data_IF_489828709938
#
_entry.id   IF_489828709938
#
_cell.length_a   1.000
_cell.length_b   1.000
_cell.length_c   1.000
_cell.angle_alpha   90.00
_cell.angle_beta   90.00
_cell.angle_gamma   90.00
#
_symmetry.space_group_name_H-M   'P 1'
#
loop_
_entity.id
_entity.type
_entity.pdbx_description
1 polymer ?
#
# COMPACT_ATOMS: atom_id res chain seq x y z
N UNK A 1 6.83 1.96 -8.62
CA UNK A 1 6.44 0.06 -8.19
C UNK A 1 7.42 -0.25 -8.68
N UNK A 2 8.23 -1.28 -8.10
CA UNK A 2 9.47 -2.14 -8.17
C UNK A 2 8.99 -3.23 -9.17
N UNK A 3 9.20 -3.25 -10.16
CA UNK A 3 9.12 -4.23 -11.70
C UNK A 3 10.62 -4.87 -11.53
N UNK A 4 10.48 -6.24 -11.88
CA UNK A 4 11.59 -7.55 -12.24
C UNK A 4 12.22 -6.84 -13.03
N UNK A 5 12.17 -5.86 -14.17
CA UNK A 5 12.75 -5.04 -15.00
C UNK A 5 13.95 -4.26 -14.05
N UNK A 6 14.20 -3.87 -13.15
CA UNK A 6 15.33 -3.30 -11.81
C UNK A 6 16.41 -4.38 -11.74
N UNK A 7 16.06 -5.56 -12.07
CA UNK A 7 16.86 -6.87 -11.26
C UNK A 7 18.10 -6.63 -12.97
N UNK A 8 19.32 -6.46 -12.42
CA UNK A 8 20.59 -6.07 -13.25
C UNK A 8 20.65 -7.34 -14.22
N UNK A 9 20.29 -7.77 -14.99
CA UNK A 9 20.32 -8.91 -16.02
C UNK A 9 21.91 -8.55 -17.17
N UNK A 10 22.87 -8.88 -16.27
CA UNK A 10 23.95 -9.49 -17.84
C UNK A 10 24.39 -10.45 -17.93
N UNK A 11 25.15 -10.98 -19.16
CA UNK A 11 25.92 -12.16 -19.31
C UNK A 11 26.47 -12.47 -18.10
N UNK A 12 27.29 -11.55 -17.60
CA UNK A 12 28.42 -12.34 -16.22
C UNK A 12 27.73 -12.09 -14.82
N UNK A 13 26.41 -11.66 -14.91
CA UNK A 13 26.04 -11.47 -13.23
C UNK A 13 25.31 -12.78 -12.76
N UNK A 14 25.54 -12.78 -11.69
CA UNK A 14 25.00 -14.13 -10.89
C UNK A 14 23.20 -13.84 -10.86
N UNK A 15 22.61 -14.56 -11.34
CA UNK A 15 21.14 -14.33 -11.26
C UNK A 15 20.65 -14.54 -10.53
N UNK A 16 21.17 -15.47 -8.90
CA UNK A 16 20.41 -15.56 -7.75
C UNK A 16 20.95 -14.32 -6.69
N UNK A 17 22.24 -14.20 -7.24
CA UNK A 17 22.48 -12.69 -6.31
C UNK A 17 21.96 -11.64 -6.73
N UNK A 18 21.74 -10.96 -7.52
CA UNK A 18 20.96 -10.20 -8.19
C UNK A 18 19.78 -10.48 -8.20
N UNK A 19 18.79 -11.36 -8.01
CA UNK A 19 17.85 -11.62 -7.21
C UNK A 19 17.70 -11.00 -6.22
N UNK A 20 18.36 -11.70 -5.42
CA UNK A 20 18.47 -11.94 -3.78
C UNK A 20 18.35 -10.13 -3.29
N UNK A 21 19.59 -9.29 -3.84
CA UNK A 21 19.47 -8.04 -3.96
C UNK A 21 18.09 -7.08 -4.42
N UNK A 22 17.67 -7.71 -5.16
CA UNK A 22 16.36 -7.30 -5.67
C UNK A 22 15.12 -7.29 -4.21
N UNK A 23 15.18 -8.73 -4.06
CA UNK A 23 14.47 -8.65 -3.27
C UNK A 23 14.10 -8.10 -1.77
N UNK A 24 15.94 -7.93 -1.46
CA UNK A 24 15.80 -7.80 -0.09
C UNK A 24 15.88 -5.80 -0.46
N UNK A 25 16.36 -5.07 -1.61
CA UNK A 25 15.70 -3.97 -1.77
C UNK A 25 14.85 -3.50 -2.00
N UNK A 26 13.54 -4.48 -2.50
CA UNK A 26 11.56 -4.32 -2.33
C UNK A 26 11.23 -4.57 -1.18
N UNK A 27 12.16 -5.03 -0.05
CA UNK A 27 11.43 -5.42 1.31
C UNK A 27 12.08 -4.29 2.12
N UNK A 28 12.93 -4.10 1.56
CA UNK A 28 13.72 -2.71 3.02
C UNK A 28 13.16 -1.42 2.47
N UNK A 29 13.15 -1.28 1.33
CA UNK A 29 12.75 0.21 0.33
C UNK A 29 11.61 0.41 -0.13
N UNK A 30 10.47 -0.80 -0.44
CA UNK A 30 9.61 -0.81 -1.60
C UNK A 30 8.14 -1.49 -0.49
N UNK A 31 7.94 -2.82 -0.39
CA UNK A 31 6.58 -3.47 -0.14
C UNK A 31 7.17 -3.82 1.53
N UNK A 32 8.00 -3.49 2.16
CA UNK A 32 8.53 -4.15 3.42
C UNK A 32 7.75 -4.98 4.35
N UNK A 33 8.13 -5.52 4.96
CA UNK A 33 7.65 -6.66 6.11
C UNK A 33 7.68 -5.81 7.60
N UNK A 34 8.28 -4.55 7.60
CA UNK A 34 7.86 -3.85 9.04
C UNK A 34 6.59 -2.94 8.59
N UNK A 35 5.80 -2.09 9.52
CA UNK A 35 5.11 -1.47 9.87
C UNK A 35 5.25 -0.02 8.85
N UNK A 36 6.82 0.79 9.36
CA UNK A 36 7.19 1.96 8.96
C UNK A 36 7.57 2.05 7.54
N UNK A 37 8.32 1.07 6.86
CA UNK A 37 8.62 0.87 5.59
C UNK A 37 7.20 0.69 4.50
N UNK A 38 6.53 -0.59 5.40
CA UNK A 38 4.97 -0.47 4.40
C UNK A 38 4.28 0.65 4.47
N UNK A 39 4.06 1.79 5.85
CA UNK A 39 3.25 2.48 6.09
C UNK A 39 3.40 3.93 5.04
N UNK A 40 5.27 4.38 5.13
CA UNK A 40 6.15 4.93 4.29
C UNK A 40 6.01 5.00 2.84
N UNK A 41 5.43 3.86 2.53
CA UNK A 41 5.42 3.30 0.99
C UNK A 41 4.07 3.86 0.61
N UNK A 42 3.12 3.71 1.36
CA UNK A 42 1.98 4.56 0.51
C UNK A 42 1.70 5.93 0.82
N UNK A 43 3.20 6.91 1.92
CA UNK A 43 2.46 7.68 1.40
C UNK A 43 3.26 8.56 0.50
N UNK A 44 4.64 7.86 0.60
CA UNK A 44 5.52 8.32 -1.11
C UNK A 44 4.61 7.97 -2.03
N UNK A 45 3.72 7.25 -2.58
CA UNK A 45 3.08 6.38 -3.80
C UNK A 45 2.13 7.71 -3.65
N UNK A 46 1.32 8.13 -2.80
CA UNK A 46 0.60 8.89 -2.24
C UNK A 46 0.73 10.59 -2.92
N UNK A 47 1.87 10.87 -2.10
CA UNK A 47 2.47 12.15 -2.80
C UNK A 47 2.70 12.29 -4.21
N UNK A 48 3.46 11.17 -4.55
CA UNK A 48 3.95 10.91 -5.97
C UNK A 48 2.49 11.00 -7.30
N UNK A 49 1.78 10.23 -6.98
CA UNK A 49 0.39 10.06 -7.71
C UNK A 49 -0.56 11.44 -7.40
N UNK A 50 0.00 12.67 -6.64
CA UNK A 50 -0.69 13.73 -6.24
C UNK A 50 -1.99 13.11 -5.75
N UNK A 51 -2.53 11.82 -5.07
CA UNK A 51 -3.26 11.46 -4.73
C UNK A 51 -4.02 12.42 -3.81
N UNK A 52 -5.63 12.73 -4.03
CA UNK A 52 -6.30 13.37 -3.74
C UNK A 52 -7.34 12.53 -2.15
N UNK A 53 -7.25 11.76 -2.37
CA UNK A 53 -7.49 10.56 -1.14
C UNK A 53 -6.94 9.32 -1.07
N UNK A 54 -7.30 8.43 0.00
CA UNK A 54 -6.26 7.06 0.24
C UNK A 54 -7.84 6.30 0.44
N UNK A 55 -8.09 4.71 -0.16
CA UNK A 55 -8.72 4.18 0.39
C UNK A 55 -7.94 2.75 0.80
N UNK A 56 -7.87 2.30 1.89
CA UNK A 56 -7.42 1.06 2.81
C UNK A 56 -8.14 -0.59 2.34
N UNK A 57 -7.43 -1.44 1.65
CA UNK A 57 -8.06 -2.13 1.57
C UNK A 57 -7.83 -3.05 2.50
N UNK A 58 -8.66 -3.47 3.81
CA UNK A 58 -8.51 -3.98 5.18
C UNK A 58 -8.91 -5.79 5.27
N UNK A 59 -7.95 -6.34 3.92
CA UNK A 59 -8.39 -8.33 4.28
C UNK A 59 -8.52 -8.64 5.78
N UNK A 60 -9.32 -9.12 6.53
CA UNK A 60 -9.44 -10.60 7.70
C UNK A 60 -8.08 -11.25 7.59
N UNK A 61 -7.78 -11.62 9.11
CA UNK A 61 -7.01 -12.82 9.30
C UNK A 61 -5.13 -11.73 8.34
N UNK A 62 -5.80 -10.80 7.71
CA UNK A 62 -4.33 -10.41 7.35
C UNK A 62 -3.47 -9.72 8.41
N UNK A 63 -2.87 -10.23 9.36
CA UNK A 63 -2.36 -9.48 10.82
C UNK A 63 -1.48 -8.11 10.65
N UNK A 64 -0.69 -8.32 9.30
CA UNK A 64 0.53 -7.37 8.76
C UNK A 64 -0.04 -6.00 8.47
N UNK A 65 -1.34 -6.79 7.42
CA UNK A 65 -1.91 -5.43 6.79
C UNK A 65 -3.06 -4.67 8.15
N UNK A 66 -3.87 -5.52 8.47
CA UNK A 66 -4.47 -4.79 9.76
C UNK A 66 -3.90 -4.15 10.83
N UNK A 67 -2.25 -4.48 11.61
CA UNK A 67 -1.98 -3.76 12.69
C UNK A 67 -1.47 -2.67 11.93
N UNK A 68 -1.17 -2.27 11.09
CA UNK A 68 -0.51 -0.87 10.13
C UNK A 68 -1.28 0.05 9.58
N UNK A 69 -2.53 -0.57 9.88
CA UNK A 69 -3.73 1.08 9.50
C UNK A 69 -3.90 1.76 9.71
N UNK A 70 -3.58 1.81 11.47
CA UNK A 70 -3.92 3.36 12.23
C UNK A 70 -2.68 4.03 12.22
N UNK A 71 -1.71 3.23 12.30
CA UNK A 71 -0.23 3.92 11.65
C UNK A 71 -0.46 4.63 10.55
N UNK A 72 -0.93 4.22 9.27
CA UNK A 72 -1.11 4.79 7.82
C UNK A 72 -1.68 5.97 7.75
N UNK A 73 -2.87 5.85 8.74
CA UNK A 73 -3.96 6.49 8.54
C UNK A 73 -3.58 8.08 9.85
N UNK A 74 -3.17 7.59 10.51
CA UNK A 74 -2.17 8.70 11.51
C UNK A 74 -0.98 9.75 10.60
N UNK A 75 -0.21 8.46 9.89
CA UNK A 75 0.75 9.18 8.58
C UNK A 75 0.41 10.29 8.45
N UNK A 76 -1.15 9.33 7.32
CA UNK A 76 -1.90 10.66 5.78
C UNK A 76 -2.17 11.67 6.71
N UNK A 77 -3.18 11.65 7.91
CA UNK A 77 -3.72 12.66 8.23
C UNK A 77 -2.31 13.74 8.74
N UNK A 78 -1.37 13.39 9.14
CA UNK A 78 -0.51 14.40 9.59
C UNK A 78 0.26 14.84 8.64
N UNK A 79 0.64 14.63 7.28
CA UNK A 79 1.71 14.72 6.58
C UNK A 79 0.91 15.01 5.10
N UNK A 80 -0.35 14.44 4.86
CA UNK A 80 -0.91 14.56 3.55
C UNK A 80 -1.99 15.75 3.71
N UNK A 81 -2.77 15.26 4.60
CA UNK A 81 -4.31 15.86 5.36
C UNK A 81 -5.73 16.05 4.54
N UNK A 82 -5.33 14.39 3.38
CA UNK A 82 -5.78 13.70 2.66
C UNK A 82 -6.82 12.76 3.24
N UNK A 83 -8.01 12.82 2.91
CA UNK A 83 -8.85 11.55 3.33
C UNK A 83 -8.80 10.31 3.13
N UNK A 84 -9.01 9.55 3.99
CA UNK A 84 -8.72 8.27 4.09
C UNK A 84 -9.97 7.47 4.58
N UNK A 85 -10.27 6.59 3.73
CA UNK A 85 -11.39 5.16 4.60
C UNK A 85 -10.70 3.66 4.46
N UNK A 86 -11.38 2.85 4.98
CA UNK A 86 -11.03 1.20 5.52
C UNK A 86 -12.62 0.54 4.87
N UNK A 87 -12.09 -0.12 3.47
CA UNK A 87 -13.00 -1.10 3.11
C UNK A 87 -12.37 -2.93 3.97
N UNK A 88 -13.31 -3.17 4.46
CA UNK A 88 -12.96 -4.62 5.12
C UNK A 88 -13.68 -5.75 4.47
N UNK A 89 -12.82 -6.85 4.04
CA UNK A 89 -13.35 -7.65 3.47
C UNK A 89 -13.00 -8.98 3.94
N UNK A 90 -13.85 -9.83 4.28
CA UNK A 90 -13.78 -11.22 4.64
C UNK A 90 -12.80 -11.99 3.40
N UNK A 91 -13.87 -11.98 2.06
CA UNK A 91 -13.33 -12.16 0.88
C UNK A 91 -13.89 -11.16 -0.04
N UNK A 92 -13.00 -10.61 -1.22
CA UNK A 92 -12.99 -9.76 -1.89
C UNK A 92 -14.27 -10.16 -3.01
N UNK A 93 -15.32 -9.28 -3.08
CA UNK A 93 -16.58 -9.68 -3.84
C UNK A 93 -17.60 -9.70 -2.84
N UNK A 94 -17.68 -9.88 -1.90
CA UNK A 94 -18.74 -9.87 -0.79
C UNK A 94 -19.00 -8.82 -0.35
N UNK A 95 -20.04 -8.72 0.26
CA UNK A 95 -20.82 -7.04 0.57
C UNK A 95 -21.01 -6.08 -0.09
N UNK A 96 -21.30 -6.62 -1.46
CA UNK A 96 -20.63 -5.14 -1.87
C UNK A 96 -22.32 -4.01 -1.62
N UNK A 97 -23.19 -4.26 -1.88
CA UNK A 97 -23.88 -2.82 -1.24
C UNK A 97 -22.97 -2.34 0.15
N UNK A 98 -22.41 -2.79 1.42
CA UNK A 98 -22.01 -2.03 1.93
C UNK A 98 -20.96 -1.61 1.43
N UNK A 99 -20.00 -2.24 0.71
CA UNK A 99 -18.48 -1.42 -0.16
C UNK A 99 -19.38 0.34 -1.02
N UNK A 100 -20.50 -0.17 -2.03
CA UNK A 100 -20.52 0.97 -2.30
C UNK A 100 -21.21 2.12 -1.72
N UNK A 101 -21.85 1.89 -0.50
CA UNK A 101 -22.58 2.82 0.22
C UNK A 101 -20.98 3.32 1.00
N UNK A 102 -20.65 2.70 1.00
CA UNK A 102 -19.23 3.55 1.96
C UNK A 102 -18.18 4.21 1.19
N UNK A 103 -18.00 3.73 -0.49
CA UNK A 103 -17.14 4.05 -1.31
C UNK A 103 -17.96 5.38 -1.84
N UNK A 104 -19.34 5.54 -1.81
CA UNK A 104 -20.37 6.53 -2.35
C UNK A 104 -20.06 7.95 -1.48
N UNK A 105 -20.23 7.47 0.27
CA UNK A 105 -19.94 8.79 0.79
C UNK A 105 -18.77 9.03 1.12
N UNK A 106 -17.46 8.56 0.90
CA UNK A 106 -16.04 8.89 0.74
C UNK A 106 -15.99 9.40 -0.69
N UNK A 107 -16.29 9.81 -1.42
CA UNK A 107 -16.67 10.05 -2.98
C UNK A 107 -16.93 11.21 -3.17
N UNK A 108 -18.55 11.73 -2.38
CA UNK A 108 -18.81 12.55 -1.68
C UNK A 108 -17.98 13.84 -1.06
N UNK A 109 -16.97 13.32 -0.83
CA UNK A 109 -15.72 14.34 0.31
C UNK A 109 -15.05 14.90 -0.84
N UNK A 110 -15.33 14.32 -2.12
CA UNK A 110 -13.95 15.71 -3.12
C UNK A 110 -14.81 16.16 -4.39
N UNK A 111 -16.11 16.43 -3.87
CA UNK A 111 -17.46 16.44 -5.49
C UNK A 111 -17.32 18.40 -4.63
#
# INVERSE_FOLDING_TARGET
LCLLEEINVSRNSNPIEEYAKYLQKVTSNGVGCDNDTLTNSYLRNAEQMKADGLIFIQLFGCHSVSNCYTMLREKIRRKLEIPTTALTFNKIGENLEQVKTRLGAFMEMFR
#
